data_IF_909596966231
#
_entry.id   IF_909596966231
#
_cell.length_a   1.000
_cell.length_b   1.000
_cell.length_c   1.000
_cell.angle_alpha   90.00
_cell.angle_beta   90.00
_cell.angle_gamma   90.00
#
_symmetry.space_group_name_H-M   'P 1'
#
loop_
_entity.id
_entity.type
_entity.pdbx_description
1 polymer ?
#
# COMPACT_ATOMS: atom_id res chain seq x y z
N UNK A 1 32.31 -71.24 1.79
CA UNK A 1 32.18 -70.11 2.42
C UNK A 1 32.00 -69.43 1.83
N UNK A 2 30.07 -68.30 1.72
CA UNK A 2 29.42 -67.44 1.07
C UNK A 2 29.53 -66.47 1.95
N UNK A 3 29.99 -65.69 0.69
CA UNK A 3 29.82 -63.77 1.62
C UNK A 3 28.74 -63.00 0.77
N UNK A 4 28.26 -62.53 2.02
CA UNK A 4 27.00 -61.71 1.85
C UNK A 4 27.48 -60.48 1.83
N UNK A 5 26.89 -59.87 0.66
CA UNK A 5 27.44 -58.55 0.06
C UNK A 5 25.79 -57.88 0.92
N UNK A 6 25.98 -56.87 1.85
CA UNK A 6 24.83 -55.84 2.26
C UNK A 6 24.95 -54.42 0.77
N UNK A 7 23.86 -54.13 0.16
CA UNK A 7 23.79 -53.06 -0.20
C UNK A 7 23.21 -51.93 0.60
N UNK A 8 23.15 -51.24 1.30
CA UNK A 8 22.98 -49.37 1.49
C UNK A 8 22.22 -48.95 0.14
N UNK A 9 20.93 -49.11 0.06
CA UNK A 9 20.61 -47.74 -0.82
C UNK A 9 20.39 -46.50 0.23
N UNK A 10 21.10 -45.53 0.03
CA UNK A 10 20.93 -44.20 0.27
C UNK A 10 19.63 -43.57 -0.09
N UNK A 11 18.58 -43.54 0.44
CA UNK A 11 17.50 -42.89 0.17
C UNK A 11 17.46 -40.98 0.09
N UNK A 12 17.99 -40.29 -0.96
CA UNK A 12 18.07 -38.89 -1.36
C UNK A 12 16.50 -38.43 -0.81
N UNK A 13 16.57 -37.41 0.26
CA UNK A 13 15.27 -36.90 0.78
C UNK A 13 15.91 -35.85 0.31
N UNK A 14 15.03 -35.27 -1.21
CA UNK A 14 14.84 -34.15 -1.45
C UNK A 14 14.04 -33.06 -0.68
N UNK A 15 14.50 -32.36 -0.22
CA UNK A 15 14.00 -30.92 0.35
C UNK A 15 13.67 -29.96 -0.64
N UNK A 16 12.31 -30.30 -0.60
CA UNK A 16 11.61 -28.79 -1.50
C UNK A 16 11.39 -27.81 -1.19
N UNK A 17 12.32 -26.88 -1.58
CA UNK A 17 11.59 -25.39 -0.91
C UNK A 17 10.61 -25.37 -1.75
N UNK A 18 9.51 -25.10 -0.65
CA UNK A 18 8.44 -24.48 -1.40
C UNK A 18 8.65 -22.83 -1.42
N UNK A 19 9.32 -22.26 -2.77
CA UNK A 19 9.06 -20.84 -2.36
C UNK A 19 7.90 -20.40 -2.29
N UNK A 20 7.36 -19.54 -1.04
CA UNK A 20 6.59 -19.32 -0.59
C UNK A 20 5.83 -18.10 -1.70
N UNK A 21 4.19 -18.25 -2.08
CA UNK A 21 3.60 -17.44 -3.22
C UNK A 21 3.59 -16.08 -2.66
N UNK A 22 3.93 -15.30 -3.74
CA UNK A 22 3.49 -14.01 -3.42
C UNK A 22 2.41 -13.42 -2.63
N UNK A 23 2.35 -12.57 -1.63
CA UNK A 23 0.92 -12.24 -1.01
C UNK A 23 0.24 -11.41 -1.84
N UNK A 24 -1.05 -11.51 -2.36
CA UNK A 24 -1.82 -10.93 -3.16
C UNK A 24 -2.83 -10.57 -2.42
N UNK A 25 -3.11 -8.88 -2.24
CA UNK A 25 -4.59 -8.26 -2.00
C UNK A 25 -5.14 -7.27 -2.80
N UNK A 26 -6.47 -7.30 -2.36
CA UNK A 26 -7.28 -6.41 -2.81
C UNK A 26 -7.53 -5.63 -1.42
N UNK A 27 -7.92 -4.48 -1.41
CA UNK A 27 -8.53 -3.76 0.54
C UNK A 27 -9.41 -2.65 -0.49
N UNK A 28 -10.61 -2.96 0.20
CA UNK A 28 -11.42 -1.89 -0.02
C UNK A 28 -11.25 -0.87 1.02
N UNK A 29 -12.11 0.74 0.80
CA UNK A 29 -11.83 1.39 1.75
C UNK A 29 -11.82 2.92 1.73
N UNK A 30 -11.48 3.48 2.68
CA UNK A 30 -11.93 5.49 2.44
C UNK A 30 -10.40 6.05 3.13
N UNK A 31 -10.46 7.20 3.29
CA UNK A 31 -9.57 7.85 3.37
C UNK A 31 -9.85 9.54 3.58
N UNK A 32 -8.68 10.24 3.54
CA UNK A 32 -9.07 11.50 4.05
C UNK A 32 -7.63 12.27 3.28
N UNK A 33 -7.55 12.48 2.13
CA UNK A 33 -6.45 13.57 1.80
C UNK A 33 -6.44 15.14 1.70
N UNK A 34 -5.19 15.12 2.44
CA UNK A 34 -4.68 16.36 2.77
C UNK A 34 -4.65 17.83 1.56
N UNK A 35 -5.64 18.31 0.93
CA UNK A 35 -5.32 19.21 -0.31
C UNK A 35 -4.83 21.08 0.24
N UNK A 36 -4.04 21.47 -0.55
CA UNK A 36 -3.50 22.50 -0.53
C UNK A 36 -5.08 23.50 -0.95
N UNK A 37 -6.20 24.43 -0.22
CA UNK A 37 -6.88 24.74 -1.38
C UNK A 37 -6.65 26.28 -0.88
N UNK A 38 -6.94 27.17 -1.72
CA UNK A 38 -7.04 28.59 -1.35
C UNK A 38 -8.53 29.17 -1.57
N UNK A 39 -8.56 30.19 -0.73
CA UNK A 39 -10.16 31.08 -0.46
C UNK A 39 -9.75 32.35 -0.57
N UNK A 40 -10.37 32.68 -1.72
CA UNK A 40 -10.89 34.63 -1.61
C UNK A 40 -11.65 34.83 -1.18
N UNK A 41 -11.15 36.08 -0.39
CA UNK A 41 -12.24 36.97 0.23
C UNK A 41 -11.91 38.41 -0.45
N UNK A 42 -13.59 38.83 -0.56
CA UNK A 42 -13.34 40.44 -0.48
C UNK A 42 -14.24 40.88 0.62
N UNK A 43 -13.99 42.40 1.07
CA UNK A 43 -14.51 43.28 2.13
C UNK A 43 -15.17 44.45 1.65
N UNK A 44 -15.66 44.98 1.29
CA UNK A 44 -16.36 46.67 1.46
C UNK A 44 -16.84 46.65 2.71
N UNK A 45 -16.26 47.96 2.78
CA UNK A 45 -16.40 49.21 3.62
C UNK A 45 -17.90 50.15 3.26
N UNK A 46 -18.48 50.60 4.47
CA UNK A 46 -19.58 51.82 4.45
C UNK A 46 -19.14 52.69 3.49
N UNK A 47 -17.71 53.28 3.14
CA UNK A 47 -17.23 54.28 2.25
C UNK A 47 -17.12 54.22 0.78
N UNK A 48 -17.08 52.57 0.72
CA UNK A 48 -17.31 52.65 -1.07
C UNK A 48 -15.77 51.51 -0.81
N UNK A 49 -14.70 51.64 0.04
CA UNK A 49 -13.62 51.44 -0.05
C UNK A 49 -13.79 49.55 -0.13
N UNK A 50 -12.85 48.86 -0.78
CA UNK A 50 -12.79 47.15 -1.22
C UNK A 50 -11.89 46.76 -0.75
N UNK A 51 -11.40 45.84 -0.25
CA UNK A 51 -10.37 45.25 -0.27
C UNK A 51 -10.46 43.40 -0.59
N UNK A 52 -9.69 42.64 -1.04
CA UNK A 52 -9.01 41.42 -1.13
C UNK A 52 -8.28 41.38 -0.39
N UNK A 53 -8.62 39.40 -0.04
CA UNK A 53 -7.40 38.86 0.73
C UNK A 53 -7.08 37.47 -0.16
N UNK A 54 -6.43 36.79 0.11
CA UNK A 54 -6.17 35.58 -0.41
C UNK A 54 -5.79 34.34 0.58
N UNK A 55 -6.50 33.48 1.22
CA UNK A 55 -5.93 32.28 2.68
C UNK A 55 -5.64 31.70 2.01
N UNK A 56 -4.62 30.64 1.73
CA UNK A 56 -3.97 29.65 1.89
C UNK A 56 -3.70 28.59 2.86
N UNK A 57 -4.72 27.36 2.78
CA UNK A 57 -4.70 26.89 3.47
C UNK A 57 -4.38 24.93 3.58
N UNK A 58 -4.98 24.24 4.15
CA UNK A 58 -4.89 22.97 4.22
C UNK A 58 -6.11 22.14 4.74
N UNK A 59 -7.00 21.45 3.24
CA UNK A 59 -8.27 20.61 3.64
C UNK A 59 -8.17 19.21 3.77
N UNK A 60 -9.28 18.70 4.47
CA UNK A 60 -8.90 16.95 4.38
C UNK A 60 -10.34 17.03 3.47
N UNK A 61 -9.49 15.82 2.30
CA UNK A 61 -11.36 15.80 1.73
C UNK A 61 -11.17 14.63 1.67
N UNK A 62 -12.64 13.91 1.92
CA UNK A 62 -12.42 12.40 1.49
C UNK A 62 -12.79 11.60 0.58
N UNK A 63 -12.16 10.78 0.65
CA UNK A 63 -12.52 9.83 -0.82
C UNK A 63 -12.61 8.23 -0.39
N UNK A 64 -13.20 7.61 -1.46
CA UNK A 64 -13.56 5.91 -0.88
C UNK A 64 -12.92 5.32 -2.63
N UNK A 65 -11.37 4.38 -2.15
CA UNK A 65 -10.64 3.85 -3.39
C UNK A 65 -10.47 2.68 -2.94
N UNK A 66 -10.03 1.87 -3.92
CA UNK A 66 -9.03 0.47 -3.68
C UNK A 66 -7.74 0.63 -3.57
N UNK A 67 -7.12 -0.38 -2.98
CA UNK A 67 -5.66 -0.38 -2.75
C UNK A 67 -5.89 -1.90 -2.97
N UNK A 68 -4.04 -2.29 -3.89
CA UNK A 68 -3.91 -3.64 -4.57
C UNK A 68 -2.80 -3.18 -3.82
N UNK A 69 -2.13 -4.83 -3.25
CA UNK A 69 -0.80 -5.11 -2.54
C UNK A 69 -0.18 -6.41 -3.30
N UNK A 70 0.93 -6.19 -3.52
CA UNK A 70 2.02 -7.43 -3.31
C UNK A 70 3.01 -7.71 -2.56
N UNK A 71 3.19 -8.21 -1.85
CA UNK A 71 4.53 -8.59 -0.98
C UNK A 71 5.54 -9.96 -1.67
N UNK A 72 6.36 -9.48 -2.18
CA UNK A 72 7.27 -10.81 -2.18
C UNK A 72 7.43 -11.23 -0.86
N UNK A 73 8.92 -12.28 -0.68
CA UNK A 73 9.43 -13.03 0.56
C UNK A 73 10.81 -11.85 0.88
N UNK A 74 11.80 -10.91 -0.16
CA UNK A 74 12.44 -10.27 -0.09
C UNK A 74 12.67 -8.89 0.63
N UNK A 75 11.44 -8.75 1.66
CA UNK A 75 11.12 -8.12 2.49
C UNK A 75 10.90 -6.42 1.37
N UNK A 76 10.04 -6.75 0.24
CA UNK A 76 9.83 -5.68 -0.81
C UNK A 76 8.14 -6.40 -0.97
N UNK A 77 7.91 -4.96 -1.61
CA UNK A 77 6.55 -5.28 -2.35
C UNK A 77 6.48 -4.12 -3.22
N UNK A 78 4.97 -4.33 -3.46
CA UNK A 78 4.10 -3.04 -4.25
C UNK A 78 3.05 -2.78 -3.72
N UNK A 79 2.60 -1.69 -4.06
CA UNK A 79 1.06 -1.58 -3.71
C UNK A 79 0.50 -0.03 -4.56
N UNK A 80 -0.93 -0.06 -4.98
CA UNK A 80 -1.39 1.06 -5.75
C UNK A 80 -1.87 1.28 -4.94
N UNK A 81 -1.53 2.25 -4.49
CA UNK A 81 -2.12 3.82 -3.33
C UNK A 81 -3.45 4.26 -4.30
N UNK A 82 -4.46 5.15 -3.13
CA UNK A 82 -5.42 6.07 -3.58
C UNK A 82 -5.00 6.75 -4.37
N UNK A 83 -5.69 7.29 -5.72
CA UNK A 83 -5.08 8.31 -6.50
C UNK A 83 -5.40 9.92 -5.80
N UNK A 84 -6.74 9.61 -4.38
CA UNK A 84 -6.16 11.21 -3.81
C UNK A 84 -5.06 10.99 -2.95
N UNK A 85 -4.49 10.31 -2.38
CA UNK A 85 -3.19 10.59 -1.76
C UNK A 85 -1.49 10.71 -2.56
N UNK A 86 -1.98 10.87 -3.92
CA UNK A 86 -0.63 10.75 -4.69
C UNK A 86 -0.35 12.41 -5.39
N UNK A 87 0.68 12.27 -4.75
CA UNK A 87 1.02 13.86 -5.46
C UNK A 87 1.46 14.07 -6.43
N UNK A 88 1.21 15.03 -7.20
CA UNK A 88 1.01 15.07 -9.11
C UNK A 88 2.91 15.16 -9.37
N UNK A 89 3.72 14.85 -8.36
CA UNK A 89 5.12 14.48 -8.80
C UNK A 89 5.04 13.33 -7.99
N UNK A 90 5.66 12.50 -8.71
CA UNK A 90 5.51 11.11 -8.00
C UNK A 90 6.13 9.52 -8.66
N UNK A 91 6.73 9.09 -8.08
CA UNK A 91 7.60 8.03 -8.80
C UNK A 91 6.75 6.79 -9.05
N UNK A 92 6.98 5.55 -9.12
CA UNK A 92 5.88 4.37 -9.24
C UNK A 92 6.46 4.05 -10.60
N UNK A 93 5.68 2.60 -11.27
CA UNK A 93 5.38 2.29 -12.16
C UNK A 93 4.25 1.94 -12.83
N UNK A 94 3.67 2.37 -13.65
CA UNK A 94 2.08 2.22 -14.10
C UNK A 94 1.13 2.38 -12.88
N UNK A 95 1.57 3.14 -12.03
CA UNK A 95 1.05 3.36 -10.64
C UNK A 95 1.29 2.32 -9.46
N UNK A 96 2.38 1.49 -9.19
CA UNK A 96 2.88 0.24 -8.50
C UNK A 96 3.71 1.28 -8.07
N UNK A 97 3.78 1.55 -6.57
CA UNK A 97 4.77 2.00 -6.05
C UNK A 97 5.56 0.93 -4.89
N UNK A 98 7.08 1.28 -4.38
CA UNK A 98 7.62 0.04 -3.52
C UNK A 98 7.08 0.26 -2.45
N UNK A 99 7.32 -1.12 -1.58
CA UNK A 99 6.99 -1.13 -0.27
C UNK A 99 8.17 -1.58 -0.05
N UNK A 100 8.71 -1.06 0.99
CA UNK A 100 10.25 -1.23 1.57
C UNK A 100 9.92 -1.71 3.14
N UNK A 101 11.18 -1.60 3.81
CA UNK A 101 11.61 -3.08 4.97
C UNK A 101 10.19 -3.39 5.42
N UNK A 102 9.64 -4.09 4.39
CA UNK A 102 8.71 -4.87 5.00
C UNK A 102 8.83 -6.00 5.88
N UNK A 103 8.11 -6.22 7.07
CA UNK A 103 8.10 -6.71 8.45
C UNK A 103 6.81 -7.75 8.19
N UNK A 104 7.07 -9.37 7.98
CA UNK A 104 5.80 -9.74 7.96
C UNK A 104 5.78 -10.88 9.28
N UNK A 105 5.42 -10.22 10.28
CA UNK A 105 4.63 -10.92 11.66
C UNK A 105 3.80 -11.45 11.43
N UNK A 106 3.39 -12.44 12.58
CA UNK A 106 2.43 -13.31 12.94
C UNK A 106 1.08 -12.82 12.97
N UNK A 107 0.79 -11.61 13.59
CA UNK A 107 -0.67 -10.59 13.20
C UNK A 107 -0.61 -9.77 12.96
N UNK A 108 0.47 -9.35 12.87
CA UNK A 108 0.82 -7.70 11.44
C UNK A 108 1.77 -7.78 10.49
N UNK A 109 1.52 -7.07 9.55
CA UNK A 109 2.58 -6.63 8.43
C UNK A 109 3.00 -5.11 7.71
N UNK A 110 4.02 -4.77 8.43
CA UNK A 110 4.43 -3.25 8.13
C UNK A 110 4.86 -3.35 7.03
N UNK A 111 5.12 -2.03 6.84
CA UNK A 111 5.98 -1.43 5.35
C UNK A 111 6.12 0.06 5.47
N UNK A 112 7.32 0.44 4.48
CA UNK A 112 7.24 1.94 4.04
C UNK A 112 6.65 1.95 2.11
N UNK A 113 5.69 2.30 2.27
CA UNK A 113 5.86 2.95 0.56
C UNK A 113 6.09 3.75 0.29
N UNK A 114 6.95 3.87 -0.79
CA UNK A 114 8.08 4.68 -1.65
C UNK A 114 7.17 5.58 -2.79
N UNK A 115 6.47 6.65 -2.20
CA UNK A 115 5.88 7.60 -3.38
C UNK A 115 6.83 8.51 -3.65
N UNK A 116 7.89 9.46 -3.04
CA UNK A 116 8.50 9.89 -3.68
C UNK A 116 9.65 10.62 -2.64
N UNK A 117 10.63 10.74 -2.61
CA UNK A 117 11.60 10.89 -1.59
C UNK A 117 11.10 12.29 -0.56
N UNK A 118 9.78 12.90 -0.68
CA UNK A 118 9.29 13.39 0.69
C UNK A 118 8.22 12.78 0.80
N UNK A 119 7.88 11.86 0.27
CA UNK A 119 6.22 11.06 0.67
C UNK A 119 6.78 9.98 0.85
N UNK A 120 6.61 9.53 2.04
CA UNK A 120 6.68 7.64 2.42
C UNK A 120 5.70 7.21 3.57
N UNK A 121 4.88 7.68 3.04
CA UNK A 121 3.64 6.68 4.23
C UNK A 121 3.72 5.83 4.60
N UNK A 122 3.46 5.22 6.39
CA UNK A 122 3.05 3.72 6.55
C UNK A 122 2.38 3.26 6.30
N UNK A 123 2.73 2.21 6.38
CA UNK A 123 1.75 0.89 5.68
C UNK A 123 1.58 -0.22 7.09
N UNK A 124 0.18 -0.25 7.43
CA UNK A 124 0.74 -1.85 8.36
C UNK A 124 -1.00 -2.30 8.24
N UNK A 125 -0.86 -3.74 8.20
CA UNK A 125 -2.10 -5.03 7.66
C UNK A 125 -2.30 -5.72 8.97
N UNK A 126 -3.12 -5.33 9.52
CA UNK A 126 -3.67 -6.50 10.44
C UNK A 126 -4.31 -7.73 9.77
N UNK A 127 -3.34 -8.60 10.14
CA UNK A 127 -3.52 -9.95 9.53
C UNK A 127 -4.56 -11.19 10.01
N UNK A 128 -5.51 -10.64 11.26
CA UNK A 128 -6.39 -11.08 12.35
C UNK A 128 -7.26 -10.21 12.05
N UNK A 129 -7.74 -9.25 11.25
CA UNK A 129 -8.82 -8.71 11.14
C UNK A 129 -9.15 -8.71 9.81
N UNK A 130 -8.02 -8.48 8.63
CA UNK A 130 -7.74 -7.72 7.31
C UNK A 130 -7.98 -6.67 7.48
N UNK A 131 -7.47 -5.75 7.91
CA UNK A 131 -7.26 -4.49 8.06
C UNK A 131 -5.86 -3.94 7.67
N UNK A 132 -6.36 -2.93 7.05
CA UNK A 132 -5.33 -1.83 6.20
C UNK A 132 -5.49 -0.67 6.71
N UNK A 133 -4.29 -0.10 7.51
CA UNK A 133 -3.91 1.37 7.44
C UNK A 133 -2.67 2.06 6.65
N UNK A 134 -2.95 2.81 5.75
CA UNK A 134 -1.82 3.20 5.51
C UNK A 134 -1.87 5.13 5.76
N UNK A 135 -0.54 5.62 6.25
CA UNK A 135 -0.58 7.07 7.18
C UNK A 135 0.43 7.97 6.41
N UNK A 136 0.39 8.62 6.19
CA UNK A 136 1.26 9.70 5.50
C UNK A 136 1.07 11.38 5.43
N UNK A 137 1.70 12.09 5.03
CA UNK A 137 1.38 13.70 5.17
C UNK A 137 0.80 14.30 3.96
N UNK A 138 0.70 12.92 3.12
CA UNK A 138 -0.76 13.17 2.00
C UNK A 138 -2.40 12.86 2.22
N UNK A 139 -2.14 12.59 3.58
CA UNK A 139 -3.59 11.86 4.03
C UNK A 139 -3.22 10.52 4.56
N UNK A 140 -4.81 10.10 5.07
CA UNK A 140 -4.82 8.53 5.52
C UNK A 140 -5.83 7.46 5.01
N UNK A 141 -5.38 6.16 4.52
CA UNK A 141 -6.37 5.13 4.37
C UNK A 141 -6.52 4.12 4.76
N UNK A 142 -7.58 3.94 5.63
CA UNK A 142 -8.02 2.65 6.12
C UNK A 142 -9.13 1.98 5.13
N UNK A 143 -8.59 0.31 5.38
CA UNK A 143 -10.34 -0.34 4.87
C UNK A 143 -9.96 -1.95 5.06
N UNK A 144 -10.78 -2.58 4.03
CA UNK A 144 -10.85 -4.42 4.56
C UNK A 144 -9.95 -4.49 3.18
N UNK A 145 -8.87 -6.10 3.50
CA UNK A 145 -8.73 -6.45 2.63
C UNK A 145 -8.99 -8.13 2.34
N UNK A 146 -8.96 -8.75 1.26
CA UNK A 146 -9.17 -9.92 1.22
C UNK A 146 -7.72 -10.53 0.53
N UNK A 147 -7.20 -11.60 0.43
CA UNK A 147 -6.39 -12.37 -0.51
C UNK A 147 -7.18 -12.28 -2.19
N UNK A 148 -6.17 -12.08 -2.94
CA UNK A 148 -6.40 -12.42 -4.68
C UNK A 148 -5.77 -13.65 -4.92
N UNK A 149 -6.08 -14.14 -5.82
CA UNK A 149 -4.97 -14.48 -6.95
C UNK A 149 -4.85 -14.48 -8.29
N UNK A 150 -3.80 -13.83 -8.37
CA UNK A 150 -4.27 -13.15 -9.97
C UNK A 150 -4.23 -14.51 -11.23
N UNK A 151 -4.30 -15.64 -10.87
CA UNK A 151 -3.98 -16.76 -11.91
C UNK A 151 -5.18 -17.46 -11.90
N UNK A 152 -5.90 -17.31 -11.08
CA UNK A 152 -7.49 -18.06 -10.81
C UNK A 152 -8.56 -17.36 -11.29
N UNK A 153 -8.39 -15.69 -11.18
CA UNK A 153 -9.46 -14.51 -11.46
C UNK A 153 -9.63 -14.56 -13.00
N UNK A 154 -10.57 -14.97 -13.18
CA UNK A 154 -11.37 -14.34 -14.63
C UNK A 154 -11.51 -13.11 -14.68
N UNK A 155 -11.07 -12.75 -16.02
CA UNK A 155 -11.44 -11.45 -16.55
C UNK A 155 -12.16 -11.34 -16.72
N UNK A 156 -13.14 -10.19 -16.44
CA UNK A 156 -14.44 -9.70 -16.30
C UNK A 156 -14.47 -9.52 -17.97
N UNK A 157 -13.42 -8.86 -18.56
CA UNK A 157 -12.98 -8.48 -20.27
C UNK A 157 -11.71 -8.67 -20.22
#
# INVERSE_FOLDING_TARGET
>A
MVRSAAIFIAGALATGTAAAAPLHLVCIGNGSANRITSTYGSAWSSNGTSAWGQAIGNKDVPFDDQVNIELGDDELGRIRMPRAMLPPIRGGKDGWFEVKDVVKGQDEITGTVQVNVFNSPKMRIDRIRGHISLSGKAGDYAGVCQPYDPTTVQRAF
#
